data_IF_616689643663
#
_entry.id   IF_616689643663
#
_cell.length_a   1.000
_cell.length_b   1.000
_cell.length_c   1.000
_cell.angle_alpha   90.00
_cell.angle_beta   90.00
_cell.angle_gamma   90.00
#
_symmetry.space_group_name_H-M   'P 1'
#
loop_
_entity.id
_entity.type
_entity.pdbx_description
1 polymer ?
#
# COMPACT_ATOMS: atom_id res chain seq x y z
N UNK A 1 3.65 17.93 -18.34
CA UNK A 1 3.29 17.70 -16.90
C UNK A 1 2.64 16.57 -16.24
N UNK A 2 4.02 15.44 -16.07
CA UNK A 2 3.42 14.38 -15.83
C UNK A 2 4.54 13.85 -14.69
N UNK A 3 5.99 14.73 -14.12
CA UNK A 3 6.61 14.25 -13.21
C UNK A 3 6.10 14.03 -12.00
N UNK A 4 5.18 14.33 -11.24
CA UNK A 4 4.77 14.70 -9.93
C UNK A 4 4.33 13.17 -9.66
N UNK A 5 4.64 12.77 -8.25
CA UNK A 5 3.35 11.83 -7.54
C UNK A 5 1.89 11.92 -8.15
N UNK A 6 1.67 13.46 -7.52
CA UNK A 6 0.31 12.95 -7.70
C UNK A 6 -0.26 13.04 -9.17
N UNK A 7 0.51 13.97 -10.17
CA UNK A 7 0.07 13.86 -11.54
C UNK A 7 -0.01 12.27 -12.34
N UNK A 8 0.71 11.41 -11.82
CA UNK A 8 1.14 10.16 -12.17
C UNK A 8 -0.44 9.19 -11.38
N UNK A 9 -0.60 9.80 -9.93
CA UNK A 9 -1.71 8.94 -9.26
C UNK A 9 -3.21 9.59 -9.73
N UNK A 10 -3.40 10.67 -10.42
CA UNK A 10 -4.34 11.52 -10.87
C UNK A 10 -4.74 10.61 -12.34
N UNK A 11 -3.48 10.31 -12.82
CA UNK A 11 -3.69 9.78 -14.39
C UNK A 11 -3.91 8.30 -14.40
N UNK A 12 -3.61 7.60 -13.35
CA UNK A 12 -4.42 6.44 -13.26
C UNK A 12 -6.06 6.21 -13.42
N UNK A 13 -5.94 4.69 -14.66
CA UNK A 13 -7.29 4.58 -15.07
C UNK A 13 -8.15 3.38 -14.38
N UNK A 14 -7.19 3.02 -13.59
CA UNK A 14 -7.96 1.78 -13.46
C UNK A 14 -7.55 0.69 -13.66
N UNK A 15 -7.64 -0.82 -13.82
CA UNK A 15 -7.78 -2.03 -14.68
C UNK A 15 -8.51 -2.77 -15.07
N UNK A 16 -9.57 -2.13 -15.17
CA UNK A 16 -10.81 -2.65 -15.83
C UNK A 16 -10.79 -4.09 -16.19
N UNK A 17 -10.53 -4.69 -15.12
CA UNK A 17 -10.47 -6.10 -14.95
C UNK A 17 -9.02 -7.11 -16.11
N UNK A 18 -8.34 -6.13 -16.35
CA UNK A 18 -6.91 -6.41 -17.05
C UNK A 18 -6.30 -6.64 -16.20
N UNK A 19 -5.57 -7.89 -15.48
CA UNK A 19 -4.48 -7.83 -14.06
C UNK A 19 -3.43 -7.62 -14.50
N UNK A 20 -3.04 -8.53 -16.06
CA UNK A 20 -2.01 -7.72 -16.57
C UNK A 20 -1.09 -6.66 -16.57
N UNK A 21 -1.91 -5.55 -17.31
CA UNK A 21 -2.11 -3.78 -17.26
C UNK A 21 -2.09 -3.55 -15.94
N UNK A 22 -2.71 -4.04 -14.74
CA UNK A 22 -2.65 -3.48 -13.29
C UNK A 22 -0.95 -3.63 -12.87
N UNK A 23 -1.06 -5.05 -13.34
CA UNK A 23 0.63 -5.27 -13.02
C UNK A 23 1.95 -4.63 -13.32
N UNK A 24 1.49 -4.09 -15.10
CA UNK A 24 2.33 -3.08 -15.28
C UNK A 24 1.95 -1.93 -14.52
N UNK A 25 1.47 -1.57 -14.81
CA UNK A 25 0.76 0.11 -13.95
C UNK A 25 1.20 0.02 -12.39
N UNK A 26 1.46 -0.72 -11.95
CA UNK A 26 1.71 -1.23 -10.60
C UNK A 26 3.14 -1.39 -10.48
N UNK A 27 3.95 -1.83 -11.54
CA UNK A 27 5.40 -1.38 -11.61
C UNK A 27 6.06 -0.44 -11.88
N UNK A 28 5.54 0.69 -13.09
CA UNK A 28 5.60 2.19 -12.69
C UNK A 28 5.24 3.06 -11.49
N UNK A 29 3.97 2.45 -10.78
CA UNK A 29 3.90 3.15 -10.04
C UNK A 29 5.11 2.89 -8.69
N UNK A 30 5.01 1.65 -8.92
CA UNK A 30 6.04 1.21 -7.61
C UNK A 30 7.92 2.19 -7.73
N UNK A 31 8.12 2.10 -8.79
CA UNK A 31 9.35 3.23 -9.36
C UNK A 31 9.44 4.88 -9.09
N UNK A 32 8.12 5.13 -9.08
CA UNK A 32 7.67 6.68 -8.48
C UNK A 32 7.39 6.68 -6.96
N UNK A 33 7.14 5.62 -6.55
CA UNK A 33 6.94 5.76 -5.00
C UNK A 33 8.44 5.43 -4.30
N UNK A 34 9.61 4.33 -5.41
CA UNK A 34 10.68 4.46 -5.12
C UNK A 34 11.43 5.83 -4.88
N UNK A 35 11.69 6.75 -5.92
CA UNK A 35 12.48 7.48 -6.72
C UNK A 35 11.94 8.84 -7.21
N UNK A 36 10.87 8.74 -6.98
CA UNK A 36 10.29 10.54 -7.12
C UNK A 36 10.19 11.19 -6.10
N UNK A 37 10.71 10.55 -5.27
CA UNK A 37 10.49 11.46 -3.27
C UNK A 37 10.19 11.11 -2.56
N UNK A 38 9.80 11.85 -1.08
CA UNK A 38 9.41 10.69 0.11
C UNK A 38 8.73 11.66 1.14
N UNK A 39 7.78 11.43 2.37
CA UNK A 39 7.30 11.82 3.00
C UNK A 39 8.38 13.03 3.59
N UNK A 40 7.74 13.90 3.52
CA UNK A 40 8.52 15.00 4.77
C UNK A 40 7.47 14.90 6.43
N UNK A 41 7.50 14.60 7.35
CA UNK A 41 7.39 15.10 8.89
C UNK A 41 8.03 16.22 9.11
N UNK A 42 7.91 17.10 9.26
CA UNK A 42 8.41 18.31 10.18
C UNK A 42 9.55 18.63 9.06
N UNK A 43 10.84 17.83 10.36
CA UNK A 43 12.12 17.98 9.57
C UNK A 43 12.73 16.91 9.46
N UNK A 44 11.78 15.51 9.66
CA UNK A 44 12.22 14.29 9.29
C UNK A 44 11.63 14.00 7.71
N UNK A 45 12.41 13.20 6.88
CA UNK A 45 12.64 12.59 5.54
C UNK A 45 11.93 11.17 5.70
N UNK A 46 11.30 10.81 5.04
CA UNK A 46 10.88 9.17 5.49
C UNK A 46 10.97 8.61 3.34
N UNK A 47 11.75 7.84 3.45
CA UNK A 47 11.51 7.03 2.62
C UNK A 47 11.30 5.79 2.01
N UNK A 48 10.48 5.79 1.08
CA UNK A 48 9.58 4.28 0.55
C UNK A 48 10.76 2.91 0.35
N UNK A 49 10.58 1.69 1.24
CA UNK A 49 11.67 1.06 0.59
C UNK A 49 11.08 -0.46 0.61
N UNK A 50 9.64 -0.60 1.15
CA UNK A 50 8.66 -1.66 0.83
C UNK A 50 7.41 -1.46 1.06
N UNK A 51 6.47 -1.69 -0.37
CA UNK A 51 5.39 -1.61 -0.74
C UNK A 51 4.45 -2.70 -0.75
N UNK A 52 3.48 -2.81 -0.63
CA UNK A 52 2.45 -3.81 -0.90
C UNK A 52 1.13 -2.94 -1.63
N UNK A 53 1.15 -3.60 -3.09
CA UNK A 53 -0.08 -2.92 -3.39
C UNK A 53 -1.64 -3.79 -3.31
N UNK A 54 -2.97 -2.90 -2.89
CA UNK A 54 -4.24 -3.67 -2.77
C UNK A 54 -5.20 -1.94 -4.21
N UNK A 55 -5.74 -3.04 -4.70
CA UNK A 55 -6.40 -2.88 -5.87
C UNK A 55 -7.89 -3.52 -5.62
N UNK A 56 -8.99 -2.71 -5.98
CA UNK A 56 -10.23 -3.51 -5.64
C UNK A 56 -11.53 -2.55 -6.71
N UNK A 57 -12.19 -3.47 -8.03
CA UNK A 57 -12.85 -2.80 -8.33
C UNK A 57 -14.36 -2.55 -7.56
N UNK A 58 -15.15 -2.10 -8.02
CA UNK A 58 -16.27 -1.54 -7.34
C UNK A 58 -17.23 -1.32 -8.83
N UNK A 59 -18.48 -1.46 -8.14
CA UNK A 59 -19.56 -1.68 -9.19
C UNK A 59 -20.23 -2.55 -9.77
N UNK A 60 -21.03 -2.56 -10.71
CA UNK A 60 -21.61 -3.39 -11.84
C UNK A 60 -20.99 -4.21 -12.56
N UNK A 61 -20.21 -5.24 -12.68
CA UNK A 61 -19.46 -6.03 -13.66
C UNK A 61 -18.00 -5.70 -13.56
N UNK A 62 -17.52 -5.51 -12.19
CA UNK A 62 -16.27 -5.57 -11.48
C UNK A 62 -15.61 -7.42 -11.30
N UNK A 63 -14.37 -7.16 -11.84
CA UNK A 63 -13.71 -8.22 -12.56
C UNK A 63 -12.28 -8.73 -11.40
N UNK A 64 -11.63 -7.36 -10.83
CA UNK A 64 -10.85 -7.22 -9.80
C UNK A 64 -11.31 -7.35 -8.43
N UNK A 65 -11.16 -8.19 -7.83
CA UNK A 65 -11.77 -8.20 -5.95
C UNK A 65 -10.56 -8.46 -5.43
N UNK A 66 -10.16 -7.75 -4.29
CA UNK A 66 -9.27 -7.74 -3.40
C UNK A 66 -9.80 -7.86 -1.95
N UNK A 67 -10.14 -8.84 -1.33
CA UNK A 67 -11.41 -8.65 -0.12
C UNK A 67 -10.59 -8.64 1.44
N UNK A 68 -9.54 -8.97 1.34
CA UNK A 68 -8.32 -8.20 2.23
C UNK A 68 -8.01 -6.78 2.84
N UNK A 69 -8.05 -6.21 1.56
CA UNK A 69 -8.41 -4.48 1.42
C UNK A 69 -9.21 -3.79 2.43
N UNK A 70 -9.23 -3.01 3.88
CA UNK A 70 -9.93 -2.50 4.86
C UNK A 70 -10.82 -1.76 4.06
N UNK A 71 -10.60 -1.08 3.63
CA UNK A 71 -11.54 0.76 2.73
C UNK A 71 -12.14 0.13 1.45
N UNK A 72 -13.01 -1.37 1.57
CA UNK A 72 -13.74 -1.60 0.23
C UNK A 72 -15.41 -1.52 1.21
N UNK A 73 -16.35 -1.31 -0.25
CA UNK A 73 -18.07 -1.14 0.23
C UNK A 73 -18.50 -2.71 0.69
N UNK A 74 -17.71 -3.48 0.29
CA UNK A 74 -18.09 -5.20 0.89
C UNK A 74 -17.70 -5.26 2.35
N UNK A 75 -16.95 -4.58 2.69
CA UNK A 75 -17.18 -4.69 4.57
C UNK A 75 -18.16 -3.50 5.21
N UNK A 76 -18.54 -3.02 4.84
CA UNK A 76 -19.60 -1.85 5.17
C UNK A 76 -20.67 -2.41 5.75
N UNK A 77 -20.81 -2.68 7.36
CA UNK A 77 -21.68 -3.73 7.60
C UNK A 77 -23.24 -2.81 8.09
N UNK A 78 -22.80 -1.67 8.55
CA UNK A 78 -23.31 -0.28 9.00
C UNK A 78 -23.76 -0.06 7.84
N UNK A 79 -25.34 0.69 7.66
CA UNK A 79 -25.76 1.44 6.71
C UNK A 79 -25.30 2.54 6.85
N UNK A 80 -24.88 3.40 8.17
CA UNK A 80 -24.85 4.66 8.55
C UNK A 80 -23.35 5.11 8.30
N UNK A 81 -22.41 3.82 8.59
CA UNK A 81 -21.17 4.77 8.33
C UNK A 81 -20.97 4.77 6.85
N UNK A 82 -20.47 6.09 6.68
CA UNK A 82 -19.83 6.65 5.55
C UNK A 82 -18.97 5.78 4.47
N UNK A 83 -19.76 5.20 3.42
CA UNK A 83 -18.68 4.74 2.16
C UNK A 83 -18.24 5.62 1.22
N UNK A 84 -17.46 6.42 1.96
CA UNK A 84 -16.85 7.54 1.08
C UNK A 84 -15.46 7.33 0.55
N UNK A 85 -15.11 6.93 -0.60
CA UNK A 85 -13.95 7.20 -1.18
C UNK A 85 -12.55 8.08 -0.39
N UNK A 86 -11.69 7.49 -0.46
CA UNK A 86 -10.85 8.45 0.12
C UNK A 86 -10.44 9.43 -0.49
N UNK A 87 -10.18 10.65 -0.51
CA UNK A 87 -8.97 11.66 -1.48
C UNK A 87 -7.76 10.96 -1.71
N UNK A 88 -7.29 11.69 -2.73
CA UNK A 88 -6.44 11.08 -2.98
C UNK A 88 -5.16 11.39 -2.59
N UNK A 89 -4.57 10.51 -2.16
CA UNK A 89 -2.68 10.63 -1.19
C UNK A 89 -3.38 10.71 0.17
N UNK A 90 -4.74 10.32 0.85
CA UNK A 90 -5.02 10.48 1.53
C UNK A 90 -4.12 9.04 2.75
N UNK A 91 -3.85 9.47 3.90
CA UNK A 91 -3.42 7.97 4.96
C UNK A 91 -4.73 7.04 5.32
N UNK A 92 -4.90 5.85 5.28
CA UNK A 92 -5.51 5.17 6.07
C UNK A 92 -4.62 4.24 6.98
N UNK A 93 -4.93 4.60 8.08
CA UNK A 93 -4.31 3.83 9.75
C UNK A 93 -5.20 2.39 10.22
N UNK A 94 -4.52 1.24 10.41
CA UNK A 94 -5.38 -0.14 10.57
C UNK A 94 -4.08 -0.71 11.43
N UNK A 95 -4.40 -2.11 11.69
CA UNK A 95 -4.32 -2.25 13.05
C UNK A 95 -3.10 -3.55 12.32
N UNK A 96 -2.71 -3.01 10.92
CA UNK A 96 -1.57 -3.98 10.18
C UNK A 96 -0.42 -2.97 9.80
N UNK A 97 -0.71 -1.56 9.98
CA UNK A 97 0.12 -0.98 8.90
C UNK A 97 -1.00 0.61 8.50
N UNK A 98 0.21 1.44 7.92
CA UNK A 98 -0.34 2.40 7.37
C UNK A 98 -0.43 2.24 5.69
N UNK A 99 -1.75 2.55 5.16
CA UNK A 99 -2.25 2.64 3.34
C UNK A 99 -1.64 3.90 3.29
N UNK A 100 -1.18 4.41 2.24
CA UNK A 100 -1.47 5.38 0.96
C UNK A 100 -2.55 5.07 -0.01
N UNK A 101 -3.35 5.97 -0.18
CA UNK A 101 -4.51 5.77 -0.94
C UNK A 101 -4.83 6.14 -2.04
N UNK A 102 -4.95 5.95 -3.29
CA UNK A 102 -5.16 6.70 -4.61
C UNK A 102 -6.51 6.32 -5.43
N UNK A 103 -7.68 6.56 -4.32
CA UNK A 103 -9.19 5.48 -4.95
C UNK A 103 -9.54 6.62 -5.81
N UNK A 104 -10.48 6.04 -6.84
CA UNK A 104 -11.39 6.87 -7.37
C UNK A 104 -12.92 6.44 -7.85
N UNK A 105 -13.80 7.46 -6.99
CA UNK A 105 -14.77 7.13 -7.32
C UNK A 105 -15.85 7.17 -8.66
N UNK A 106 -15.24 7.83 -9.26
CA UNK A 106 -15.68 7.89 -10.76
C UNK A 106 -15.89 6.85 -11.65
N UNK A 107 -14.76 6.12 -11.73
CA UNK A 107 -14.16 4.83 -12.34
C UNK A 107 -14.30 4.06 -11.18
N UNK A 108 -14.91 3.49 -10.08
CA UNK A 108 -15.28 2.64 -9.31
C UNK A 108 -14.02 1.42 -8.75
N UNK A 109 -13.33 2.37 -8.42
CA UNK A 109 -11.79 1.48 -7.83
C UNK A 109 -11.61 2.23 -6.87
N UNK A 110 -11.10 1.37 -5.56
CA UNK A 110 -10.21 1.36 -4.00
C UNK A 110 -8.63 0.66 -4.63
N UNK A 111 -7.81 1.77 -4.32
CA UNK A 111 -6.62 1.63 -4.15
C UNK A 111 -5.77 1.90 -3.61
N UNK A 112 -4.63 1.54 -2.99
CA UNK A 112 -3.80 1.89 -1.95
C UNK A 112 -2.37 0.90 -1.83
N UNK A 113 -1.42 1.47 -1.67
CA UNK A 113 -0.55 0.66 -0.98
C UNK A 113 -0.37 0.73 0.37
N UNK A 114 -0.16 -0.43 1.38
CA UNK A 114 0.46 -0.88 2.13
C UNK A 114 2.13 -0.24 2.50
N UNK A 115 2.53 0.52 3.14
CA UNK A 115 3.87 0.54 3.09
C UNK A 115 4.43 0.43 4.58
N UNK A 116 5.29 -0.71 4.28
CA UNK A 116 6.30 -1.72 4.89
C UNK A 116 7.20 -2.05 5.33
N UNK A 117 7.92 -1.00 4.63
CA UNK A 117 9.79 -0.50 4.94
C UNK A 117 9.86 0.52 4.71
N UNK A 118 10.32 1.29 5.55
CA UNK A 118 11.07 3.08 5.35
C UNK A 118 12.53 3.01 5.59
N UNK A 119 12.96 4.00 5.16
CA UNK A 119 14.40 4.57 5.13
C UNK A 119 13.92 6.08 5.93
N UNK A 120 14.12 6.42 7.20
CA UNK A 120 14.41 7.54 8.09
C UNK A 120 15.38 8.14 8.28
N UNK A 121 15.33 9.41 8.05
CA UNK A 121 16.32 10.08 8.25
C UNK A 121 16.04 11.54 8.70
N UNK A 122 16.98 11.71 10.32
CA UNK A 122 16.60 12.77 10.59
C UNK A 122 17.66 13.96 10.78
N UNK A 123 17.27 15.36 11.32
CA UNK A 123 18.68 16.30 10.53
C UNK A 123 19.81 15.95 11.49
N UNK A 124 19.88 14.93 12.45
CA UNK A 124 20.90 15.04 13.31
C UNK A 124 20.83 13.51 13.59
N UNK A 125 20.69 12.61 13.51
CA UNK A 125 20.46 11.31 13.47
C UNK A 125 21.18 9.84 12.39
N UNK A 126 21.15 9.56 12.56
CA UNK A 126 22.07 8.09 11.52
C UNK A 126 20.45 7.47 11.06
N UNK A 127 20.40 7.39 10.10
CA UNK A 127 19.42 6.71 8.88
C UNK A 127 18.83 5.60 9.61
N UNK A 128 17.73 5.47 10.02
CA UNK A 128 17.00 4.37 10.34
C UNK A 128 16.61 3.92 9.09
N UNK A 129 16.33 2.03 9.09
CA UNK A 129 15.73 1.55 8.67
C UNK A 129 14.43 0.66 9.35
N UNK A 130 13.58 0.95 8.75
CA UNK A 130 12.54 0.41 9.75
C UNK A 130 11.74 -0.64 8.79
N UNK A 131 11.17 -2.01 9.02
CA UNK A 131 10.57 -3.34 7.95
C UNK A 131 9.16 -3.70 8.67
N UNK A 132 8.96 -3.28 10.10
CA UNK A 132 7.68 -3.42 10.93
C UNK A 132 6.67 -2.85 9.94
N UNK A 133 5.62 -2.67 9.57
CA UNK A 133 4.61 -1.61 9.01
C UNK A 133 3.96 -1.15 10.06
N UNK A 134 3.85 -1.55 11.05
CA UNK A 134 3.30 -1.26 12.45
C UNK A 134 4.23 0.19 12.84
N UNK A 135 5.26 0.17 12.60
CA UNK A 135 5.97 1.42 13.34
C UNK A 135 6.03 2.34 12.40
N UNK A 136 5.46 2.22 11.60
CA UNK A 136 5.34 3.71 10.39
C UNK A 136 4.50 4.81 11.13
N UNK A 137 3.89 4.51 12.20
CA UNK A 137 3.20 4.99 13.25
C UNK A 137 3.73 5.76 13.72
N UNK A 138 4.98 5.41 14.17
CA UNK A 138 5.62 5.71 14.96
C UNK A 138 6.32 7.19 14.09
N UNK A 139 7.07 6.63 13.43
CA UNK A 139 8.28 8.05 12.27
C UNK A 139 6.87 9.12 11.92
N UNK A 140 5.64 8.43 11.77
CA UNK A 140 5.30 9.64 11.10
C UNK A 140 4.27 10.59 12.26
N UNK A 141 4.24 9.99 13.63
CA UNK A 141 3.51 10.70 14.32
C UNK A 141 4.20 11.19 16.06
N UNK A 142 5.07 9.75 16.05
CA UNK A 142 5.53 9.88 17.83
C UNK A 142 6.23 11.30 17.85
N UNK A 143 6.53 11.58 18.83
CA UNK A 143 7.23 12.49 19.41
C UNK A 143 7.53 14.01 18.91
N UNK A 144 6.12 14.38 18.45
CA UNK A 144 5.74 15.44 17.56
C UNK A 144 4.52 16.37 18.39
N UNK A 145 5.34 17.39 18.88
CA UNK A 145 4.51 18.47 19.69
C UNK A 145 3.39 19.34 19.02
N UNK A 146 1.75 18.78 19.68
CA UNK A 146 0.92 19.45 19.62
C UNK A 146 0.70 21.33 19.90
N UNK A 147 1.32 21.51 20.61
CA UNK A 147 1.67 23.11 20.88
C UNK A 147 2.54 23.98 20.01
N UNK A 148 3.51 23.28 19.16
CA UNK A 148 3.65 24.03 18.60
C UNK A 148 3.35 24.20 16.90
N UNK A 149 4.29 23.84 16.08
CA UNK A 149 3.64 24.19 14.45
C UNK A 149 2.81 22.73 13.99
N UNK A 150 2.99 22.28 15.37
CA UNK A 150 2.11 20.44 15.06
C UNK A 150 2.87 19.42 14.22
N UNK A 151 1.85 18.37 13.44
CA UNK A 151 2.36 17.52 12.52
C UNK A 151 1.88 18.21 11.15
N UNK A 152 3.03 18.28 10.19
CA UNK A 152 2.67 18.39 8.69
C UNK A 152 3.57 17.42 8.12
N UNK A 153 2.89 16.79 7.25
CA UNK A 153 3.16 15.56 6.62
C UNK A 153 2.68 15.76 5.10
N UNK A 154 3.70 15.73 4.31
CA UNK A 154 3.53 16.10 2.74
C UNK A 154 4.74 15.30 2.28
N UNK A 155 4.05 14.87 1.19
CA UNK A 155 5.01 14.22 -0.49
C UNK A 155 6.08 15.54 -0.82
N UNK A 156 7.35 15.30 -1.14
CA UNK A 156 8.14 16.28 -1.74
C UNK A 156 8.73 15.34 -3.01
N UNK A 157 8.16 16.07 -3.92
CA UNK A 157 8.69 15.32 -5.22
C UNK A 157 9.94 15.22 -5.41
N UNK A 158 11.06 14.68 -4.97
CA UNK A 158 12.52 15.19 -5.40
C UNK A 158 13.24 13.26 -6.29
N UNK A 159 13.97 13.87 -7.29
CA UNK A 159 14.80 12.66 -8.13
C UNK A 159 15.41 12.30 -7.34
N UNK A 160 15.19 10.80 -7.13
CA UNK A 160 16.25 9.57 -6.46
C UNK A 160 16.97 8.83 -7.19
N UNK A 161 18.22 8.53 -6.43
CA UNK A 161 18.87 7.54 -7.55
C UNK A 161 18.55 6.11 -7.38
N UNK A 162 18.42 5.50 -8.67
CA UNK A 162 17.62 4.06 -8.62
C UNK A 162 18.33 2.80 -8.16
N UNK A 163 17.58 2.38 -7.26
CA UNK A 163 18.24 0.98 -7.05
C UNK A 163 17.41 -0.63 -7.11
N UNK A 164 18.75 -1.23 -7.32
CA UNK A 164 17.23 -2.40 -7.50
C UNK A 164 16.23 -3.22 -6.88
N UNK A 165 15.51 -2.79 -7.43
CA UNK A 165 13.51 -3.19 -7.03
C UNK A 165 13.26 -4.86 -7.43
N UNK A 166 12.84 -5.32 -6.36
CA UNK A 166 12.13 -6.70 -6.72
C UNK A 166 10.70 -6.83 -6.67
N UNK A 167 10.28 -7.75 -7.00
CA UNK A 167 8.49 -7.92 -7.18
C UNK A 167 8.18 -9.44 -6.77
N UNK A 168 7.56 -9.93 -5.91
CA UNK A 168 7.01 -10.90 -5.07
C UNK A 168 5.61 -10.64 -4.78
N UNK A 169 5.20 -12.03 -4.34
CA UNK A 169 3.80 -12.18 -3.62
C UNK A 169 3.65 -11.32 -2.42
N UNK A 170 2.87 -10.78 -2.02
CA UNK A 170 2.34 -9.86 -0.64
C UNK A 170 2.28 -11.27 0.77
N UNK A 171 3.13 -10.39 1.71
CA UNK A 171 3.80 -10.87 2.97
C UNK A 171 2.46 -11.10 3.51
N UNK A 172 1.82 -12.62 4.39
CA UNK A 172 0.92 -13.28 4.95
C UNK A 172 -0.42 -12.57 3.84
N UNK A 173 -0.79 -12.95 3.10
CA UNK A 173 -1.90 -12.44 2.60
C UNK A 173 -2.64 -13.60 2.21
N UNK A 174 -3.76 -14.33 2.46
CA UNK A 174 -4.64 -15.32 2.14
C UNK A 174 -4.98 -15.03 0.83
N UNK A 175 -5.58 -16.11 0.12
CA UNK A 175 -6.39 -15.98 -1.29
C UNK A 175 -7.57 -16.19 -0.92
N UNK A 176 -8.35 -15.55 -1.79
CA UNK A 176 -9.65 -15.80 -1.11
C UNK A 176 -10.69 -16.04 -2.93
N UNK A 177 -11.75 -16.97 -2.04
CA UNK A 177 -13.14 -17.15 -3.28
C UNK A 177 -13.27 -15.92 -4.01
N UNK A 178 -14.63 -16.02 -4.85
CA UNK A 178 -15.02 -15.25 -5.04
C UNK A 178 -15.67 -15.10 -4.68
N UNK A 179 -16.55 -15.25 -3.06
CA UNK A 179 -17.29 -14.61 -2.53
C UNK A 179 -16.93 -13.79 -1.22
N UNK A 180 -15.43 -14.12 -1.56
CA UNK A 180 -14.64 -13.43 -0.29
C UNK A 180 -14.33 -13.91 0.93
N UNK A 181 -14.13 -15.61 0.86
CA UNK A 181 -14.00 -16.25 2.04
C UNK A 181 -12.85 -16.45 1.76
N UNK A 182 -11.46 -17.01 2.77
CA UNK A 182 -10.12 -17.25 2.86
C UNK A 182 -10.63 -18.74 2.50
N UNK A 183 -9.61 -19.29 1.67
CA UNK A 183 -9.40 -20.65 1.15
C UNK A 183 -8.39 -21.09 2.08
N UNK A 184 -9.18 -22.32 2.37
CA UNK A 184 -8.27 -23.17 3.42
C UNK A 184 -7.17 -23.79 2.61
N UNK A 185 -6.54 -24.13 3.64
CA UNK A 185 -5.32 -25.23 3.23
C UNK A 185 -5.23 -26.44 3.27
N UNK A 186 -4.72 -27.37 2.06
CA UNK A 186 -5.30 -28.40 2.21
C UNK A 186 -3.74 -29.98 2.13
N UNK A 187 -2.76 -29.06 2.64
CA UNK A 187 -1.48 -29.85 2.55
C UNK A 187 -1.26 -30.36 1.04
N UNK A 188 -1.33 -29.25 -0.16
CA UNK A 188 -0.82 -29.29 -1.68
C UNK A 188 0.36 -28.96 -1.50
N UNK A 189 1.41 -29.35 -1.90
CA UNK A 189 2.85 -29.23 -2.18
C UNK A 189 2.97 -27.64 -2.87
N UNK A 190 2.06 -27.71 -3.92
CA UNK A 190 2.11 -26.42 -4.48
C UNK A 190 1.94 -25.01 -3.94
N UNK A 191 1.47 -24.78 -3.13
CA UNK A 191 1.45 -23.36 -2.81
C UNK A 191 1.58 -23.57 -1.11
N UNK A 192 2.52 -22.18 -0.79
CA UNK A 192 2.83 -21.95 0.30
C UNK A 192 1.77 -21.75 1.73
N UNK A 193 1.14 -22.11 2.68
CA UNK A 193 0.10 -21.85 4.03
C UNK A 193 0.79 -20.78 4.42
N UNK A 194 -0.24 -20.24 5.13
CA UNK A 194 -0.28 -18.91 5.64
C UNK A 194 -1.10 -18.76 6.95
N UNK A 195 -0.50 -18.93 7.81
CA UNK A 195 -1.31 -19.03 9.39
C UNK A 195 -1.98 -18.54 10.21
N UNK A 196 -2.85 -18.16 10.22
CA UNK A 196 -3.80 -17.29 11.25
C UNK A 196 -4.43 -17.81 11.82
N UNK A 197 -4.42 -17.72 13.13
CA UNK A 197 -4.95 -18.57 14.50
C UNK A 197 -4.11 -19.93 14.32
N UNK A 198 -5.21 -20.15 14.36
CA UNK A 198 -5.09 -21.98 14.64
C UNK A 198 -5.20 -23.11 12.89
N UNK A 199 -5.85 -21.84 12.07
CA UNK A 199 -6.07 -22.40 10.74
C UNK A 199 -5.41 -22.07 9.83
N UNK A 200 -4.82 -22.89 8.89
CA UNK A 200 -3.80 -22.65 7.83
C UNK A 200 -4.85 -22.12 6.25
N UNK A 201 -4.56 -21.68 5.45
CA UNK A 201 -5.02 -20.70 4.27
C UNK A 201 -3.37 -20.50 3.43
N UNK A 202 -4.55 -20.76 1.97
CA UNK A 202 -3.85 -20.90 0.86
C UNK A 202 -3.24 -19.66 0.66
N UNK A 203 -1.54 -19.32 0.60
CA UNK A 203 -0.84 -17.88 0.11
C UNK A 203 -1.48 -17.26 -0.91
N UNK A 204 -1.93 -15.78 -1.32
CA UNK A 204 -2.14 -14.87 -2.39
C UNK A 204 -0.73 -15.25 -3.12
N UNK A 205 -1.11 -15.45 -4.52
CA UNK A 205 -0.11 -15.74 -5.30
C UNK A 205 0.26 -14.51 -6.29
N UNK A 206 -0.83 -13.11 -6.10
CA UNK A 206 -0.82 -12.14 -6.68
C UNK A 206 0.64 -11.33 -6.64
N UNK A 207 1.20 -10.97 -7.66
CA UNK A 207 2.81 -10.38 -7.57
C UNK A 207 3.00 -8.92 -6.74
N UNK A 208 2.11 -8.17 -5.74
CA UNK A 208 1.76 -7.07 -6.07
C UNK A 208 2.53 -6.40 -4.49
N UNK A 209 4.07 -6.64 -4.25
CA UNK A 209 5.17 -6.26 -3.34
C UNK A 209 5.92 -6.05 -4.00
N UNK A 210 6.55 -4.46 -3.86
CA UNK A 210 7.72 -4.06 -4.72
C UNK A 210 8.35 -3.95 -3.80
N UNK A 211 9.70 -3.86 -3.27
CA UNK A 211 11.01 -3.79 -2.31
C UNK A 211 12.58 -3.63 -3.07
N UNK A 212 12.95 -2.78 -2.43
CA UNK A 212 14.23 -2.50 -2.59
C UNK A 212 15.61 -3.31 -1.73
N UNK A 213 16.10 -3.77 -2.47
CA UNK A 213 17.50 -4.55 -2.13
C UNK A 213 17.96 -4.16 -1.33
N UNK A 214 18.72 -4.83 0.19
CA UNK A 214 19.37 -4.39 1.13
C UNK A 214 20.80 -4.42 0.07
N UNK A 215 21.44 -3.38 0.55
CA UNK A 215 23.15 -3.56 -0.37
C UNK A 215 23.85 -4.29 0.80
N UNK A 216 23.63 -5.11 0.94
CA UNK A 216 25.14 -6.07 1.54
C UNK A 216 26.38 -5.79 1.54
#
# INVERSE_FOLDING_TARGET
MKNTLKGILEAFQGANGDVKLLLEEMNELAHHFFFSGYFQVNNRKIYLRDIEFYYHEEGEGAKIKDYIMYHISDKIKDPTMKNEYYPLGSFNAHVSGVDFTFENKKKEYRASILIRGIKVIDKDSKPIIESRPTYVYEYLLMGNSLFDDGIHIKWIDEELPVEPMEQGYRKNVCQYDPFGNRIEYQNDSSNKPVTIGKKKYCQCTRKWRFWLKEKI
#
